data_IF_667390900433
#
_entry.id   IF_667390900433
#
_cell.length_a   1.000
_cell.length_b   1.000
_cell.length_c   1.000
_cell.angle_alpha   90.00
_cell.angle_beta   90.00
_cell.angle_gamma   90.00
#
_symmetry.space_group_name_H-M   'P 1'
#
loop_
_entity.id
_entity.type
_entity.pdbx_description
1 polymer ?
#
# COMPACT_ATOMS: atom_id res chain seq x y z
N UNK A 1 20.56 18.14 -19.31
CA UNK A 1 19.75 17.57 -18.56
C UNK A 1 18.51 17.89 -19.49
N UNK A 2 17.66 16.98 -20.32
CA UNK A 2 16.44 17.02 -20.92
C UNK A 2 15.41 18.06 -20.07
N UNK A 3 14.80 18.29 -20.23
CA UNK A 3 13.50 19.20 -19.79
C UNK A 3 12.47 17.95 -19.26
N UNK A 4 12.80 17.56 -18.25
CA UNK A 4 11.28 16.92 -17.35
C UNK A 4 10.02 16.98 -17.49
N UNK A 5 9.14 16.65 -17.70
CA UNK A 5 7.88 16.96 -17.93
C UNK A 5 7.13 16.11 -17.39
N UNK A 6 6.42 16.38 -16.11
CA UNK A 6 5.57 15.89 -15.30
C UNK A 6 4.18 16.52 -15.76
N UNK A 7 3.23 15.14 -15.35
CA UNK A 7 2.30 15.27 -15.60
C UNK A 7 1.34 16.43 -14.63
N UNK A 8 -0.24 16.31 -15.29
CA UNK A 8 -0.70 17.33 -13.73
C UNK A 8 -1.41 17.05 -12.95
N UNK A 9 -1.10 17.50 -11.61
CA UNK A 9 -1.96 16.64 -10.55
C UNK A 9 -3.28 15.83 -10.61
N UNK A 10 -3.71 17.14 -11.70
CA UNK A 10 -5.41 16.62 -12.13
C UNK A 10 -5.52 15.32 -13.11
N UNK A 11 -4.56 15.36 -13.84
CA UNK A 11 -4.34 13.74 -14.36
C UNK A 11 -3.68 12.87 -14.15
N UNK A 12 -3.10 12.90 -12.98
CA UNK A 12 -2.41 11.93 -12.37
C UNK A 12 -4.26 11.16 -11.41
N UNK A 13 -4.58 11.91 -11.17
CA UNK A 13 -5.97 11.92 -10.44
C UNK A 13 -7.20 11.21 -11.11
N UNK A 14 -7.14 11.22 -12.45
CA UNK A 14 -8.16 11.14 -13.29
C UNK A 14 -7.46 9.69 -13.39
N UNK A 15 -6.49 9.50 -13.83
CA UNK A 15 -5.43 8.10 -14.28
C UNK A 15 -5.80 7.00 -13.25
N UNK A 16 -5.77 7.97 -11.60
CA UNK A 16 -5.99 6.78 -10.99
C UNK A 16 -7.13 6.38 -10.65
N UNK A 17 -8.36 6.88 -10.47
CA UNK A 17 -9.73 6.98 -10.77
C UNK A 17 -10.08 6.24 -11.62
N UNK A 18 -9.72 6.06 -12.95
CA UNK A 18 -9.80 4.94 -13.88
C UNK A 18 -9.01 3.55 -14.12
N UNK A 19 -8.27 3.54 -12.28
CA UNK A 19 -7.69 2.35 -12.15
C UNK A 19 -5.90 1.99 -12.57
N UNK A 20 -5.45 3.31 -12.98
CA UNK A 20 -4.21 3.07 -13.91
C UNK A 20 -3.32 2.49 -12.81
N UNK A 21 -2.35 2.82 -12.90
CA UNK A 21 -0.70 2.93 -11.94
C UNK A 21 -0.32 3.86 -12.53
N UNK A 22 0.04 4.73 -11.71
CA UNK A 22 1.11 6.11 -11.88
C UNK A 22 2.00 5.76 -10.76
N UNK A 23 2.95 6.84 -11.61
CA UNK A 23 4.54 6.81 -10.85
C UNK A 23 5.13 8.16 -10.06
N UNK A 24 4.34 8.61 -8.60
CA UNK A 24 4.95 9.39 -7.93
C UNK A 24 6.07 9.53 -7.41
N UNK A 25 7.19 10.33 -8.13
CA UNK A 25 8.57 10.58 -7.48
C UNK A 25 9.03 11.47 -6.26
N UNK A 26 9.81 11.07 -5.47
CA UNK A 26 9.87 12.09 -4.27
C UNK A 26 10.84 13.31 -4.33
N UNK A 27 11.62 14.28 -3.80
CA UNK A 27 12.81 15.18 -4.06
C UNK A 27 13.34 14.40 -4.11
N UNK A 28 14.87 14.88 -4.87
CA UNK A 28 16.14 14.39 -5.05
C UNK A 28 16.92 14.25 -3.45
N UNK A 29 16.65 15.28 -2.70
CA UNK A 29 17.06 15.28 -1.75
C UNK A 29 16.26 14.13 -0.10
N UNK A 30 15.27 13.77 -0.62
CA UNK A 30 14.64 13.04 0.02
C UNK A 30 15.27 11.39 -0.25
N UNK A 31 14.14 10.25 -0.60
CA UNK A 31 14.85 9.10 -1.28
C UNK A 31 15.20 8.98 -2.56
N UNK A 32 14.87 10.31 -3.61
CA UNK A 32 15.05 9.84 -5.13
C UNK A 32 14.48 8.95 -5.79
N UNK A 33 13.40 8.48 -5.21
CA UNK A 33 12.47 7.37 -5.89
C UNK A 33 11.63 7.57 -6.33
N UNK A 34 11.01 6.92 -6.93
CA UNK A 34 9.26 6.57 -8.07
C UNK A 34 8.77 5.30 -7.48
N UNK A 35 7.65 5.72 -6.73
CA UNK A 35 6.59 4.38 -6.48
C UNK A 35 5.50 4.64 -7.51
N UNK A 36 5.43 3.32 -7.78
CA UNK A 36 3.88 2.96 -7.88
C UNK A 36 2.71 2.75 -7.50
N UNK A 37 1.76 3.65 -7.76
CA UNK A 37 0.68 4.09 -6.91
C UNK A 37 -0.78 4.08 -7.81
N UNK A 38 -1.38 3.36 -7.15
CA UNK A 38 -2.83 3.48 -7.09
C UNK A 38 -3.87 3.07 -6.24
N UNK A 39 -4.77 3.29 -6.35
CA UNK A 39 -6.06 3.69 -5.32
C UNK A 39 -6.69 1.87 -4.52
N UNK A 40 -6.25 1.49 -3.62
CA UNK A 40 -6.56 0.33 -3.00
C UNK A 40 -7.72 -0.78 -3.65
N UNK A 41 -8.60 0.24 -4.24
CA UNK A 41 -10.02 -0.53 -4.59
C UNK A 41 -9.85 -1.25 -6.22
N UNK A 42 -8.28 -0.26 -7.12
CA UNK A 42 -7.84 -0.74 -8.16
C UNK A 42 -6.65 -2.20 -8.12
N UNK A 43 -6.81 -3.15 -6.69
CA UNK A 43 -5.60 -3.75 -6.62
C UNK A 43 -5.92 -5.25 -6.90
N UNK A 44 -6.02 -5.63 -7.87
CA UNK A 44 -6.36 -6.83 -8.90
C UNK A 44 -5.04 -7.73 -8.80
N UNK A 45 -4.87 -9.03 -9.05
CA UNK A 45 -3.89 -9.83 -9.24
C UNK A 45 -2.50 -9.16 -10.13
N UNK A 46 -3.46 -8.69 -11.12
CA UNK A 46 -2.74 -8.33 -12.41
C UNK A 46 -1.75 -7.10 -12.14
N UNK A 47 -2.38 -6.17 -11.22
CA UNK A 47 -1.92 -4.75 -10.93
C UNK A 47 -1.17 -5.30 -9.58
N UNK A 48 -1.06 -6.12 -9.06
CA UNK A 48 -0.12 -6.87 -7.43
C UNK A 48 1.21 -7.29 -8.57
N UNK A 49 0.62 -8.20 -9.31
CA UNK A 49 2.18 -8.99 -10.38
C UNK A 49 2.62 -7.65 -11.24
N UNK A 50 2.27 -6.67 -11.44
CA UNK A 50 3.04 -5.24 -12.07
C UNK A 50 3.98 -5.49 -11.10
N UNK A 51 3.16 -4.79 -10.03
CA UNK A 51 3.91 -3.67 -9.36
C UNK A 51 5.01 -4.70 -9.00
N UNK A 52 4.84 -6.03 -8.26
CA UNK A 52 5.97 -6.75 -8.06
C UNK A 52 6.72 -7.51 -8.84
N UNK A 53 6.63 -7.22 -10.43
CA UNK A 53 7.75 -7.23 -11.07
C UNK A 53 8.39 -6.07 -11.59
N UNK A 54 7.53 -4.92 -11.67
CA UNK A 54 8.52 -4.16 -12.24
C UNK A 54 8.38 -2.77 -11.32
N UNK A 55 8.52 -3.12 -10.27
CA UNK A 55 8.30 -2.10 -9.39
C UNK A 55 9.43 -2.94 -8.44
N UNK A 56 9.45 -3.67 -8.28
CA UNK A 56 10.77 -4.53 -7.04
C UNK A 56 10.48 -4.18 -5.79
N UNK A 57 10.80 -4.89 -5.16
CA UNK A 57 10.45 -4.54 -3.52
C UNK A 57 9.30 -4.81 -2.53
N UNK A 58 8.70 -3.84 -1.98
CA UNK A 58 7.73 -4.16 -0.80
C UNK A 58 6.59 -3.74 -1.16
N UNK A 59 5.45 -4.08 -1.32
CA UNK A 59 4.00 -3.36 -1.29
C UNK A 59 3.16 -2.95 -0.25
N UNK A 60 2.98 -1.88 -0.19
CA UNK A 60 2.71 -1.33 0.97
C UNK A 60 1.57 -0.89 0.69
N UNK A 61 0.56 -0.74 1.96
CA UNK A 61 -0.66 -0.03 1.52
C UNK A 61 -1.07 0.71 2.99
N UNK A 62 -0.99 2.58 2.50
CA UNK A 62 -1.13 3.76 3.24
C UNK A 62 -2.93 3.52 3.90
N UNK A 63 -3.10 3.58 4.92
CA UNK A 63 -4.38 3.90 5.27
C UNK A 63 -4.08 5.29 6.13
N UNK A 64 -5.78 5.59 6.52
CA UNK A 64 -5.98 6.31 7.50
C UNK A 64 -6.20 6.47 8.89
N UNK A 65 -5.26 6.86 9.65
CA UNK A 65 -4.72 6.58 11.38
C UNK A 65 -6.24 5.93 11.95
N UNK A 66 -7.52 6.37 11.81
CA UNK A 66 -8.75 6.18 12.05
C UNK A 66 -9.10 4.50 11.39
N UNK A 67 -8.43 3.93 10.28
CA UNK A 67 -8.76 3.07 9.68
C UNK A 67 -7.77 2.03 10.50
N UNK A 68 -6.50 2.24 10.53
CA UNK A 68 -5.51 1.23 11.30
C UNK A 68 -5.90 0.77 12.62
N UNK A 69 -6.73 2.06 13.42
CA UNK A 69 -7.53 1.94 14.41
C UNK A 69 -8.11 0.68 14.34
N UNK A 70 -9.25 1.00 13.67
CA UNK A 70 -10.53 -0.30 13.58
C UNK A 70 -10.27 -1.66 13.19
N UNK A 71 -8.72 -1.22 12.79
CA UNK A 71 -8.31 -2.86 11.86
C UNK A 71 -7.12 -3.11 13.52
N UNK A 72 -7.56 -2.41 14.45
CA UNK A 72 -5.71 -2.44 15.48
C UNK A 72 -4.89 -2.94 14.84
N UNK A 73 -4.49 -2.32 14.36
CA UNK A 73 -3.20 -2.47 13.41
C UNK A 73 -1.97 -1.22 13.77
N UNK A 74 -1.23 -1.73 15.14
CA UNK A 74 -0.66 -0.85 15.88
C UNK A 74 0.95 -0.99 14.59
N UNK A 75 1.64 0.40 14.97
CA UNK A 75 3.21 0.61 14.91
C UNK A 75 3.44 -0.77 15.05
N UNK A 76 4.83 -1.02 14.37
CA UNK A 76 5.29 -2.34 13.88
C UNK A 76 6.56 -2.58 15.40
N UNK A 77 7.12 -1.15 15.58
CA UNK A 77 8.22 -1.52 16.40
C UNK A 77 7.62 -0.03 17.62
N UNK A 78 7.98 0.14 18.75
CA UNK A 78 7.73 0.68 19.73
C UNK A 78 8.97 2.17 19.33
N UNK A 79 10.06 1.83 18.90
CA UNK A 79 11.08 3.29 18.86
C UNK A 79 11.19 2.59 17.58
N UNK A 80 10.74 3.94 16.07
CA UNK A 80 10.97 3.48 15.01
C UNK A 80 12.50 4.15 14.96
N UNK A 81 13.86 3.89 13.97
CA UNK A 81 15.27 4.42 14.11
C UNK A 81 15.64 4.25 12.75
N UNK A 82 14.11 4.14 11.65
CA UNK A 82 14.52 4.14 9.93
C UNK A 82 14.59 5.77 9.98
N UNK A 83 15.65 5.78 9.03
CA UNK A 83 15.98 7.29 8.19
C UNK A 83 14.58 8.56 8.28
N UNK A 84 13.66 8.30 7.35
CA UNK A 84 12.30 8.25 7.64
C UNK A 84 11.29 8.04 8.06
N UNK A 85 11.85 7.69 9.32
CA UNK A 85 10.78 6.87 10.43
C UNK A 85 9.46 6.07 9.86
N UNK A 86 9.34 5.85 8.84
CA UNK A 86 8.59 5.01 7.55
C UNK A 86 7.06 4.34 8.54
N UNK A 87 6.12 5.19 8.98
CA UNK A 87 5.52 4.57 9.91
C UNK A 87 4.70 2.87 9.45
N UNK A 88 5.92 2.03 9.49
CA UNK A 88 5.19 0.74 9.59
C UNK A 88 4.16 0.08 10.46
N UNK A 89 3.14 -0.61 9.95
CA UNK A 89 2.38 -1.33 11.03
C UNK A 89 2.57 -2.47 10.84
N UNK A 90 1.98 -3.35 12.15
CA UNK A 90 1.92 -5.06 11.90
C UNK A 90 1.48 -5.27 10.79
N UNK A 91 2.71 -6.46 9.77
CA UNK A 91 2.22 -6.70 8.43
C UNK A 91 0.88 -7.57 8.36
N UNK A 92 -0.06 -7.96 7.44
CA UNK A 92 -0.97 -8.87 7.60
C UNK A 92 -1.39 -9.51 6.60
N UNK A 93 -2.12 -10.46 6.04
CA UNK A 93 -3.23 -11.49 5.11
C UNK A 93 -4.45 -11.23 5.71
N UNK A 94 -5.09 -11.58 4.71
CA UNK A 94 -6.90 -11.65 4.76
C UNK A 94 -6.96 -13.41 5.14
N UNK A 95 -7.18 -13.36 6.24
CA UNK A 95 -7.75 -15.15 6.34
C UNK A 95 -8.79 -15.73 5.52
N UNK A 96 -8.74 -16.72 4.83
CA UNK A 96 -9.86 -17.72 4.69
C UNK A 96 -10.39 -16.79 3.29
N UNK A 97 -11.18 -16.54 2.70
CA UNK A 97 -11.94 -15.96 1.37
C UNK A 97 -10.84 -16.32 -0.34
N UNK A 98 -10.98 -17.67 -0.04
CA UNK A 98 -10.11 -18.19 -0.84
C UNK A 98 -8.40 -17.82 -0.68
N UNK A 99 -7.75 -17.31 0.16
CA UNK A 99 -6.73 -16.99 0.56
C UNK A 99 -5.91 -18.55 1.08
N UNK A 100 -4.41 -18.29 0.92
CA UNK A 100 -3.62 -19.50 0.96
C UNK A 100 -2.47 -19.11 1.54
N UNK A 101 -1.13 -18.94 1.12
CA UNK A 101 -0.50 -18.73 2.11
C UNK A 101 0.32 -17.04 2.14
N UNK A 102 -1.00 -16.29 1.39
CA UNK A 102 -0.85 -14.92 1.44
C UNK A 102 -0.14 -14.13 0.65
N UNK A 103 1.14 -14.87 0.51
CA UNK A 103 2.05 -13.89 -0.44
C UNK A 103 1.76 -13.99 -2.32
N UNK A 104 1.05 -14.64 -2.61
CA UNK A 104 0.54 -14.71 -3.92
C UNK A 104 0.15 -13.14 -4.40
N UNK A 105 0.01 -12.99 -5.55
CA UNK A 105 -0.63 -12.13 -6.08
C UNK A 105 -2.33 -11.62 -6.02
N UNK A 106 -2.84 -12.71 -6.31
CA UNK A 106 -4.19 -13.20 -6.27
C UNK A 106 -4.51 -12.56 -4.03
N UNK A 107 -3.67 -13.41 -3.18
CA UNK A 107 -3.87 -13.23 -1.49
C UNK A 107 -3.73 -12.18 -1.32
N UNK A 108 -2.25 -11.16 -1.90
CA UNK A 108 -2.02 -10.14 -1.45
C UNK A 108 -2.99 -8.83 -1.91
N UNK A 109 -3.85 -9.03 -3.70
CA UNK A 109 -4.41 -7.97 -4.17
C UNK A 109 -6.00 -8.39 -2.50
N UNK A 110 -6.45 -9.55 -2.62
CA UNK A 110 -7.70 -9.52 -1.55
C UNK A 110 -7.37 -9.06 -0.02
N UNK A 111 -5.84 -9.13 0.14
CA UNK A 111 -5.88 -8.77 1.58
C UNK A 111 -5.91 -7.07 1.29
N UNK A 112 -5.28 -6.16 0.73
CA UNK A 112 -5.64 -5.21 0.28
C UNK A 112 -7.19 -4.61 -0.01
N UNK A 113 -7.63 -5.55 -0.50
CA UNK A 113 -9.37 -4.72 -0.70
C UNK A 113 -10.02 -4.93 0.32
N UNK A 114 -9.77 -6.18 1.53
CA UNK A 114 -9.88 -6.36 2.89
C UNK A 114 -9.68 -5.20 3.72
N UNK A 115 -8.49 -4.50 3.51
CA UNK A 115 -8.31 -3.18 4.41
C UNK A 115 -8.81 -2.54 4.08
N UNK A 116 -9.75 -2.22 2.52
CA UNK A 116 -10.75 -0.81 2.47
C UNK A 116 -11.99 -1.40 2.77
N UNK A 117 -12.53 -2.45 2.95
CA UNK A 117 -13.90 -2.95 3.12
C UNK A 117 -13.85 -2.71 4.74
N UNK A 118 -15.18 -2.06 4.51
CA UNK A 118 -16.10 -1.23 6.17
C UNK A 118 -16.40 -2.15 6.85
N UNK A 119 -16.71 -3.55 6.18
CA UNK A 119 -16.98 -4.99 6.72
C UNK A 119 -15.96 -5.59 7.74
N UNK A 120 -14.37 -5.23 7.21
CA UNK A 120 -13.37 -6.31 7.85
C UNK A 120 -13.48 -5.98 9.17
N UNK A 121 -13.14 -6.89 9.81
CA UNK A 121 -13.05 -7.25 11.18
C UNK A 121 -11.27 -7.05 11.99
N UNK A 122 -10.82 -6.73 12.77
CA UNK A 122 -9.56 -7.37 13.15
C UNK A 122 -9.07 -8.72 13.02
N UNK A 123 -9.74 -9.21 13.40
CA UNK A 123 -10.03 -10.68 13.95
C UNK A 123 -10.04 -11.38 11.96
N UNK A 124 -10.41 -10.71 10.84
CA UNK A 124 -10.24 -11.17 9.21
C UNK A 124 -9.17 -11.17 9.46
N UNK A 125 -8.18 -10.71 10.15
CA UNK A 125 -6.71 -10.27 9.55
C UNK A 125 -5.60 -10.88 10.34
N UNK A 126 -4.92 -12.21 9.62
CA UNK A 126 -3.77 -12.41 10.30
C UNK A 126 -2.97 -11.54 10.21
N UNK A 127 -1.73 -12.02 11.52
CA UNK A 127 -0.64 -10.96 12.36
C UNK A 127 0.96 -11.86 12.55
N UNK A 128 1.50 -11.68 11.21
CA UNK A 128 2.29 -10.92 10.70
C UNK A 128 1.76 -11.67 9.24
N UNK A 129 1.47 -11.30 8.17
CA UNK A 129 1.07 -11.36 7.22
C UNK A 129 2.05 -10.92 5.53
N UNK A 130 1.45 -10.56 5.03
CA UNK A 130 2.65 -10.50 3.37
C UNK A 130 2.27 -8.84 2.95
N UNK A 131 1.60 -8.26 3.67
CA UNK A 131 0.71 -6.31 2.93
C UNK A 131 1.47 -5.91 4.07
N UNK A 132 1.83 -4.73 3.98
CA UNK A 132 2.13 -3.90 5.08
C UNK A 132 2.08 -2.80 4.90
N UNK A 133 0.73 -2.78 5.85
CA UNK A 133 0.25 -1.16 5.95
C UNK A 133 1.27 -0.06 6.51
N UNK A 134 0.98 1.35 5.59
CA UNK A 134 1.47 2.31 6.34
C UNK A 134 0.38 3.19 7.34
N UNK A 135 0.54 3.85 8.54
CA UNK A 135 -0.25 4.49 9.36
C UNK A 135 0.14 6.22 8.38
N UNK A 136 -0.93 6.57 7.34
CA UNK A 136 -0.49 8.28 7.05
C UNK A 136 -0.57 8.73 8.39
N UNK A 137 0.27 9.53 8.25
CA UNK A 137 0.09 11.07 9.34
C UNK A 137 -1.24 11.99 9.21
N UNK A 138 -1.82 12.27 9.97
CA UNK A 138 -3.28 13.59 9.56
C UNK A 138 -2.28 14.69 9.45
N UNK A 139 -2.95 15.51 8.26
CA UNK A 139 -1.85 16.78 7.68
C UNK A 139 -3.07 17.91 7.92
#
# INVERSE_FOLDING_TARGET
MSDIKLNTIEEAIEDIKQGKVVIVVDDEDRENEGDFVTAARNATPEVINFMATHGRGLICAPLIESRCKELGLELMVPQNTALHETPFTISVDLIGHGCTTGISASDRAKTIQALINPETKPEDLARPGHIFPLMAREG
#
